data_IF_093788419051
#
_entry.id   IF_093788419051
#
_cell.length_a   1.000
_cell.length_b   1.000
_cell.length_c   1.000
_cell.angle_alpha   90.00
_cell.angle_beta   90.00
_cell.angle_gamma   90.00
#
_symmetry.space_group_name_H-M   'P 1'
#
loop_
_entity.id
_entity.type
_entity.pdbx_description
1 polymer ?
#
# COMPACT_ATOMS: atom_id res chain seq x y z
N UNK A 1 5.24 -6.91 -17.82
CA UNK A 1 5.19 -6.99 -16.25
C UNK A 1 6.29 -5.23 -15.32
N UNK A 2 5.85 -4.80 -15.21
CA UNK A 2 6.84 -3.48 -14.49
C UNK A 2 6.54 -4.16 -13.26
N UNK A 3 7.80 -4.45 -13.12
CA UNK A 3 8.07 -4.80 -11.82
C UNK A 3 7.85 -3.21 -10.78
N UNK A 4 6.60 -3.14 -10.15
CA UNK A 4 6.85 -1.84 -9.21
C UNK A 4 7.92 -2.05 -8.34
N UNK A 5 8.80 -1.00 -8.85
CA UNK A 5 10.11 -0.49 -7.92
C UNK A 5 9.69 0.44 -7.14
N UNK A 6 8.49 1.26 -6.84
CA UNK A 6 8.25 2.59 -7.01
C UNK A 6 8.32 3.09 -5.63
N UNK A 7 8.97 3.01 -4.73
CA UNK A 7 9.43 3.55 -3.52
C UNK A 7 9.24 2.22 -2.27
N UNK A 8 9.93 0.99 -2.50
CA UNK A 8 10.48 0.22 -1.20
C UNK A 8 11.38 0.55 -0.82
N UNK A 9 11.57 0.59 0.26
CA UNK A 9 12.97 1.23 0.56
C UNK A 9 13.52 2.50 1.17
N UNK A 10 12.52 3.43 0.93
CA UNK A 10 12.59 4.89 1.52
C UNK A 10 12.32 4.90 2.94
N UNK A 11 12.76 5.43 3.39
CA UNK A 11 13.01 5.73 4.77
C UNK A 11 12.43 7.09 4.79
N UNK A 12 11.37 7.39 5.99
CA UNK A 12 10.69 8.21 6.06
C UNK A 12 10.03 8.71 7.54
N UNK A 13 9.09 9.58 7.96
CA UNK A 13 8.44 10.02 9.13
C UNK A 13 7.29 9.10 9.17
N UNK A 14 7.61 8.64 10.02
CA UNK A 14 5.86 8.23 10.70
C UNK A 14 4.73 8.61 10.46
N UNK A 15 4.76 9.75 11.30
CA UNK A 15 3.10 10.92 11.26
C UNK A 15 2.87 11.06 9.62
N UNK A 16 4.00 11.26 9.35
CA UNK A 16 3.28 11.85 7.61
C UNK A 16 2.99 10.57 6.80
N UNK A 17 3.76 9.36 6.20
CA UNK A 17 3.22 8.40 6.02
C UNK A 17 2.01 8.49 6.52
N UNK A 18 1.95 7.90 8.09
CA UNK A 18 0.37 7.22 8.38
C UNK A 18 -0.92 8.47 8.01
N UNK A 19 -0.11 9.59 7.68
CA UNK A 19 -0.96 10.80 7.40
C UNK A 19 -1.32 10.68 5.84
N UNK A 20 -0.19 10.89 4.85
CA UNK A 20 -0.63 10.55 3.90
C UNK A 20 -1.46 9.40 3.16
N UNK A 21 -1.10 8.34 4.08
CA UNK A 21 -1.88 7.20 3.38
C UNK A 21 -3.12 6.93 3.63
N UNK A 22 -3.84 7.34 5.21
CA UNK A 22 -5.22 7.34 5.67
C UNK A 22 -5.66 9.04 4.90
N UNK A 23 -5.13 9.77 4.30
CA UNK A 23 -6.03 10.71 3.41
C UNK A 23 -6.05 10.16 2.32
N UNK A 24 -5.14 9.09 1.50
CA UNK A 24 -5.21 8.38 0.49
C UNK A 24 -6.58 7.15 0.56
N UNK A 25 -7.12 7.02 1.69
CA UNK A 25 -8.06 5.85 1.68
C UNK A 25 -7.54 4.62 2.14
N UNK A 26 -6.01 4.75 2.63
CA UNK A 26 -5.97 3.63 3.54
C UNK A 26 -6.10 3.06 4.72
N UNK A 27 -6.19 2.13 4.99
CA UNK A 27 -6.48 1.86 6.67
C UNK A 27 -5.14 1.35 7.76
N UNK A 28 -4.41 1.25 8.60
CA UNK A 28 -3.60 0.48 9.24
C UNK A 28 -4.35 -0.13 9.73
N UNK A 29 -4.04 -1.82 8.98
CA UNK A 29 -4.85 -3.07 9.85
C UNK A 29 -3.50 -3.67 10.91
N UNK A 30 -2.34 -2.82 10.72
CA UNK A 30 -1.49 -3.43 11.58
C UNK A 30 -1.10 -3.21 13.55
N UNK A 31 -0.05 -2.90 14.04
CA UNK A 31 -0.26 -3.20 15.08
C UNK A 31 0.94 -1.57 15.17
N UNK A 32 0.98 -1.30 16.67
CA UNK A 32 2.07 0.10 16.69
C UNK A 32 3.33 -0.41 16.35
N UNK A 33 4.04 -1.57 16.74
CA UNK A 33 5.47 -1.36 16.50
C UNK A 33 5.70 -2.49 14.98
N UNK A 34 4.45 -3.16 14.40
CA UNK A 34 4.07 -3.51 12.98
C UNK A 34 3.47 -2.61 12.28
N UNK A 35 3.22 -1.70 11.59
CA UNK A 35 2.56 -0.85 10.96
C UNK A 35 2.13 -1.75 9.71
N UNK A 36 0.66 -1.78 9.32
CA UNK A 36 0.74 -2.64 8.11
C UNK A 36 -0.69 -1.74 7.55
N UNK A 37 -0.44 -0.89 6.42
CA UNK A 37 -1.33 0.12 5.50
C UNK A 37 -2.01 -0.96 4.11
N UNK A 38 -3.43 -1.00 4.36
CA UNK A 38 -4.38 -1.49 3.19
C UNK A 38 -5.24 -0.73 2.77
N UNK A 39 -5.31 -0.58 1.22
CA UNK A 39 -6.53 0.04 0.50
C UNK A 39 -7.40 -1.15 0.01
N UNK A 40 -8.77 -1.21 0.19
CA UNK A 40 -9.43 -2.19 -0.06
C UNK A 40 -10.18 -1.62 -1.36
N UNK A 41 -10.51 -2.24 -2.64
CA UNK A 41 -11.29 -2.19 -3.70
C UNK A 41 -12.22 -3.28 -3.79
N UNK A 42 -13.96 -2.63 -3.27
CA UNK A 42 -14.35 -3.28 -3.86
C UNK A 42 -15.30 -3.52 -5.26
N UNK A 43 -15.15 -4.32 -5.79
CA UNK A 43 -15.31 -4.70 -7.33
C UNK A 43 -16.91 -5.50 -7.21
N UNK A 44 -17.91 -4.61 -7.35
CA UNK A 44 -19.78 -4.32 -7.46
C UNK A 44 -19.98 -5.49 -8.61
N UNK A 45 -19.32 -5.63 -9.63
CA UNK A 45 -19.60 -6.30 -11.19
C UNK A 45 -19.13 -7.94 -10.97
N UNK A 46 -18.42 -8.16 -10.37
CA UNK A 46 -17.42 -9.65 -9.94
C UNK A 46 -17.71 -9.95 -8.28
N UNK A 47 -18.58 -9.28 -7.53
CA UNK A 47 -18.90 -8.96 -6.05
C UNK A 47 -17.09 -9.59 -5.13
N UNK A 48 -16.00 -9.04 -6.07
CA UNK A 48 -14.66 -9.23 -5.38
C UNK A 48 -14.32 -8.00 -4.35
N UNK A 49 -13.08 -8.49 -4.25
CA UNK A 49 -12.83 -7.91 -2.70
C UNK A 49 -10.97 -7.57 -3.18
N UNK A 50 -10.33 -6.49 -3.44
CA UNK A 50 -9.12 -6.91 -3.55
C UNK A 50 -8.48 -5.69 -2.91
N UNK A 51 -6.91 -6.21 -2.56
CA UNK A 51 -6.45 -5.78 -1.31
C UNK A 51 -5.11 -4.85 -1.68
N UNK A 52 -4.50 -3.60 -1.62
CA UNK A 52 -3.42 -3.47 -1.94
C UNK A 52 -2.69 -2.94 -0.15
N UNK A 53 -1.50 -3.67 0.02
CA UNK A 53 -1.17 -3.75 0.91
C UNK A 53 0.07 -3.11 0.95
N UNK A 54 0.83 -2.00 2.23
CA UNK A 54 2.17 -1.38 2.31
C UNK A 54 2.32 -1.97 3.75
N UNK A 55 3.39 -2.98 3.85
CA UNK A 55 3.93 -3.24 4.65
C UNK A 55 4.82 -2.41 5.16
N UNK A 56 4.91 -1.80 6.80
CA UNK A 56 5.75 -0.66 7.20
C UNK A 56 6.88 -1.52 7.93
N UNK A 57 8.01 -0.69 8.32
CA UNK A 57 9.08 -1.80 9.45
C UNK A 57 9.57 0.02 10.09
N UNK A 58 9.19 0.05 11.21
CA UNK A 58 9.83 0.73 12.19
C UNK A 58 11.40 0.70 12.65
N UNK A 59 12.38 1.66 12.40
CA UNK A 59 13.86 1.92 12.25
C UNK A 59 14.20 2.05 13.97
N UNK A 60 14.82 0.79 14.52
CA UNK A 60 14.77 0.60 15.78
C UNK A 60 16.12 1.99 16.43
N UNK A 61 17.09 2.40 15.00
CA UNK A 61 17.64 3.19 15.42
C UNK A 61 17.42 4.73 15.13
N UNK A 62 16.45 5.21 14.37
CA UNK A 62 15.99 6.62 14.08
C UNK A 62 14.35 6.45 14.71
N UNK A 63 14.12 7.03 16.04
CA UNK A 63 12.92 7.44 16.71
C UNK A 63 12.37 7.83 15.38
N UNK A 64 10.87 7.79 15.44
CA UNK A 64 9.59 8.48 14.13
C UNK A 64 9.90 7.96 13.13
N UNK A 65 11.25 7.22 12.59
CA UNK A 65 11.04 7.02 10.95
C UNK A 65 10.56 5.58 10.58
N UNK A 66 10.07 5.78 9.50
CA UNK A 66 9.73 3.96 9.38
C UNK A 66 10.44 3.75 7.90
N UNK A 67 10.38 2.74 7.57
CA UNK A 67 10.92 2.12 6.13
C UNK A 67 9.94 1.20 5.74
N UNK A 68 9.33 2.01 4.03
CA UNK A 68 8.65 1.66 3.32
C UNK A 68 9.10 0.38 2.65
N UNK A 69 8.34 -1.03 2.54
CA UNK A 69 8.28 -2.35 2.28
C UNK A 69 7.73 -2.69 1.21
N UNK A 70 7.95 -3.16 0.40
CA UNK A 70 7.58 -3.88 -0.50
C UNK A 70 6.01 -4.25 -0.60
N UNK A 71 5.19 -3.51 -1.82
CA UNK A 71 3.75 -3.49 -1.29
C UNK A 71 3.37 -4.68 -2.78
N UNK A 72 2.01 -5.05 -2.15
CA UNK A 72 1.48 -6.26 -2.92
C UNK A 72 0.18 -5.88 -2.73
N UNK A 73 -0.49 -6.93 -4.29
CA UNK A 73 -2.23 -6.88 -4.28
C UNK A 73 -2.70 -8.52 -4.17
N UNK A 74 -3.43 -8.29 -3.54
CA UNK A 74 -4.13 -9.83 -2.90
C UNK A 74 -5.72 -9.45 -3.25
N UNK A 75 -5.97 -10.69 -3.91
CA UNK A 75 -7.43 -11.19 -3.94
C UNK A 75 -7.85 -12.12 -2.84
N UNK A 76 -8.66 -11.70 -2.10
CA UNK A 76 -9.66 -11.97 -1.22
C UNK A 76 -10.82 -12.90 -1.84
N UNK A 77 -10.81 -13.48 -2.48
CA UNK A 77 -11.85 -14.53 -3.50
C UNK A 77 -11.31 -16.32 -2.77
N UNK A 78 -12.42 -16.65 -1.99
CA UNK A 78 -12.27 -18.01 -1.16
C UNK A 78 -12.39 -18.79 -2.47
N UNK A 79 -13.18 -18.91 -3.66
CA UNK A 79 -13.54 -19.50 -4.93
C UNK A 79 -13.43 -20.28 -6.64
N UNK A 80 -13.34 -18.51 -7.33
CA UNK A 80 -13.47 -19.06 -8.46
C UNK A 80 -12.31 -18.08 -9.73
N UNK A 81 -11.50 -17.04 -9.20
CA UNK A 81 -10.39 -16.67 -10.34
C UNK A 81 -9.46 -15.87 -9.44
N UNK A 82 -8.40 -16.36 -9.32
CA UNK A 82 -6.95 -15.75 -8.66
C UNK A 82 -6.48 -14.61 -9.50
N UNK A 83 -7.52 -14.58 -10.74
CA UNK A 83 -6.32 -13.32 -11.56
C UNK A 83 -7.47 -12.00 -11.18
N UNK A 84 -6.60 -10.98 -10.76
CA UNK A 84 -6.65 -9.66 -10.67
C UNK A 84 -7.34 -9.23 -11.89
N UNK A 85 -8.57 -8.24 -11.88
CA UNK A 85 -8.67 -8.18 -13.39
C UNK A 85 -8.10 -6.73 -13.81
N UNK A 86 -7.53 -6.66 -15.19
CA UNK A 86 -6.32 -5.65 -15.27
C UNK A 86 -6.70 -4.17 -15.03
N UNK A 87 -8.48 -3.98 -15.15
CA UNK A 87 -8.99 -1.96 -14.80
C UNK A 87 -8.62 -2.37 -13.46
N UNK A 88 -8.75 -3.29 -12.17
CA UNK A 88 -8.37 -3.25 -10.87
C UNK A 88 -6.86 -3.47 -10.51
N UNK A 89 -6.33 -4.12 -11.65
CA UNK A 89 -4.45 -4.15 -11.59
C UNK A 89 -4.15 -2.74 -11.48
N UNK A 90 -4.67 -1.65 -12.69
CA UNK A 90 -4.12 -0.45 -13.02
C UNK A 90 -4.73 0.47 -11.47
N UNK A 91 -6.11 0.29 -11.46
CA UNK A 91 -6.24 1.57 -10.15
C UNK A 91 -5.13 1.33 -8.79
N UNK A 92 -4.97 -0.10 -8.80
CA UNK A 92 -4.02 -0.36 -7.80
C UNK A 92 -2.69 0.51 -8.15
N UNK A 93 -2.11 -0.16 -9.21
CA UNK A 93 -0.83 0.26 -9.51
C UNK A 93 -0.65 1.96 -9.57
N UNK A 94 -2.07 3.10 -10.22
CA UNK A 94 -2.05 4.32 -10.52
C UNK A 94 -2.07 4.43 -9.35
N UNK A 95 -2.93 3.96 -8.03
CA UNK A 95 -2.58 4.52 -6.77
C UNK A 95 -1.09 4.51 -5.93
N UNK A 96 -0.36 3.50 -6.02
CA UNK A 96 0.71 3.12 -6.11
C UNK A 96 2.00 4.87 -6.33
N UNK A 97 1.62 4.67 -7.74
CA UNK A 97 2.45 5.80 -8.41
C UNK A 97 2.32 7.04 -7.50
N UNK A 98 0.97 7.46 -7.83
CA UNK A 98 0.45 8.74 -6.94
C UNK A 98 1.07 9.25 -5.92
N UNK A 99 0.88 7.91 -4.48
CA UNK A 99 1.31 7.90 -3.40
C UNK A 99 3.06 8.31 -3.46
N UNK A 100 3.69 7.53 -4.63
CA UNK A 100 5.35 7.54 -4.84
C UNK A 100 5.95 9.39 -5.12
N UNK A 101 4.36 9.85 -6.40
CA UNK A 101 5.27 11.41 -6.38
C UNK A 101 5.00 12.06 -5.04
N UNK A 102 4.46 11.57 -3.96
CA UNK A 102 3.36 12.56 -2.59
C UNK A 102 5.26 12.56 -1.54
N UNK A 103 5.55 11.21 -1.72
CA UNK A 103 6.88 10.86 -1.15
C UNK A 103 7.78 11.25 -1.54
N UNK A 104 8.00 11.73 -3.08
CA UNK A 104 9.36 12.32 -3.54
C UNK A 104 9.50 13.78 -3.56
N UNK A 105 8.38 14.61 -3.35
CA UNK A 105 7.85 16.12 -3.28
C UNK A 105 8.78 16.14 -1.62
N UNK A 106 9.35 15.03 -0.65
CA UNK A 106 9.19 15.08 0.86
C UNK A 106 10.47 14.88 0.96
N UNK A 107 11.24 13.86 0.22
CA UNK A 107 12.97 13.23 0.38
C UNK A 107 13.60 14.31 -0.17
#
# INVERSE_FOLDING_TARGET
>A
MRKSKVFSSCVIRRDYLDELLKTNGFRNTGTEDYPHYELTIHDASSHSTYQLNIPVTLLKHQRGYVKIGRSNIINNQEKQEKRVPRSIEWALQSKLVEISDYLEEYV
#
